data_IF_537569000831
#
_entry.id   IF_537569000831
#
_cell.length_a   1.000
_cell.length_b   1.000
_cell.length_c   1.000
_cell.angle_alpha   90.00
_cell.angle_beta   90.00
_cell.angle_gamma   90.00
#
_symmetry.space_group_name_H-M   'P 1'
#
loop_
_entity.id
_entity.type
_entity.pdbx_description
1 polymer ?
#
# COMPACT_ATOMS: atom_id res chain seq x y z
N UNK A 1 22.95 -17.47 6.66
CA UNK A 1 21.70 -17.78 7.10
C UNK A 1 21.46 -17.35 8.53
N UNK A 2 20.33 -16.27 7.90
CA UNK A 2 19.63 -15.60 9.57
C UNK A 2 19.01 -16.63 10.20
N UNK A 3 19.16 -16.80 11.47
CA UNK A 3 18.34 -17.21 12.51
C UNK A 3 17.49 -16.12 13.09
N UNK A 4 16.09 -16.64 13.34
CA UNK A 4 15.37 -15.04 14.24
C UNK A 4 14.87 -16.49 15.67
N UNK A 5 15.10 -15.93 16.40
CA UNK A 5 14.70 -16.64 17.90
C UNK A 5 13.56 -15.45 18.70
N UNK A 6 12.74 -16.23 19.31
CA UNK A 6 11.24 -15.52 20.34
C UNK A 6 11.37 -16.39 21.75
N UNK A 7 12.18 -15.96 22.48
CA UNK A 7 12.01 -16.70 23.91
C UNK A 7 12.39 -17.66 23.76
N UNK A 8 13.90 -17.81 23.60
CA UNK A 8 14.72 -18.92 23.03
C UNK A 8 14.36 -19.74 21.73
N UNK A 9 12.94 -19.77 21.47
CA UNK A 9 12.88 -20.70 20.48
C UNK A 9 12.54 -20.27 18.47
N UNK A 10 13.08 -21.10 18.33
CA UNK A 10 13.77 -20.84 16.64
C UNK A 10 11.77 -20.32 15.60
N UNK A 11 12.42 -19.27 15.28
CA UNK A 11 10.91 -18.77 14.22
C UNK A 11 11.14 -19.77 12.82
N UNK A 12 10.10 -19.95 12.38
CA UNK A 12 10.44 -20.47 11.17
C UNK A 12 10.52 -19.31 9.82
N UNK A 13 9.71 -18.56 10.26
CA UNK A 13 9.47 -17.15 9.42
C UNK A 13 9.67 -15.73 10.17
N UNK A 14 10.42 -14.76 9.19
CA UNK A 14 10.59 -13.91 10.10
C UNK A 14 8.98 -13.17 9.94
N UNK A 15 7.75 -13.28 9.46
CA UNK A 15 7.13 -12.56 9.59
C UNK A 15 6.44 -12.72 11.20
N UNK A 16 6.63 -14.19 11.48
CA UNK A 16 6.22 -14.18 13.17
C UNK A 16 6.68 -13.30 13.98
N UNK A 17 7.45 -12.51 13.48
CA UNK A 17 7.98 -11.35 14.20
C UNK A 17 7.23 -9.89 14.15
N UNK A 18 6.10 -9.91 13.25
CA UNK A 18 4.71 -8.76 13.27
C UNK A 18 4.13 -9.21 14.33
N UNK A 19 3.56 -7.82 15.09
CA UNK A 19 2.88 -7.24 16.33
C UNK A 19 3.86 -7.23 17.67
N UNK A 20 4.66 -8.06 17.41
CA UNK A 20 6.00 -8.33 18.55
C UNK A 20 7.29 -7.61 18.72
N UNK A 21 7.63 -6.50 17.74
CA UNK A 21 8.56 -5.88 17.55
C UNK A 21 8.21 -4.90 16.86
N UNK A 22 8.10 -3.77 17.37
CA UNK A 22 8.30 -1.86 16.22
C UNK A 22 9.76 -1.59 16.69
N UNK A 23 10.16 -1.60 15.69
CA UNK A 23 11.67 -1.13 14.89
C UNK A 23 10.92 0.38 14.37
N UNK A 24 11.89 1.80 14.93
CA UNK A 24 11.70 3.07 14.34
C UNK A 24 13.66 2.72 13.86
N UNK A 25 13.77 3.12 12.32
CA UNK A 25 15.03 3.38 11.75
C UNK A 25 14.46 4.45 11.53
N UNK A 26 15.62 5.75 11.79
CA UNK A 26 15.85 7.11 11.13
C UNK A 26 17.25 7.12 10.19
N UNK A 27 16.83 7.83 9.05
CA UNK A 27 18.11 7.64 8.38
C UNK A 27 18.21 9.00 7.64
N UNK A 28 19.77 9.29 7.01
CA UNK A 28 19.45 10.23 6.09
C UNK A 28 18.99 10.40 4.98
N UNK A 29 18.83 9.35 4.28
CA UNK A 29 17.70 8.83 3.38
C UNK A 29 16.21 9.13 3.40
N UNK A 30 15.80 9.11 4.94
CA UNK A 30 14.30 9.74 4.74
C UNK A 30 13.98 10.33 4.76
N UNK A 31 15.20 11.47 4.89
CA UNK A 31 14.48 12.89 4.91
C UNK A 31 13.97 13.34 2.84
N UNK A 32 14.59 12.11 2.03
CA UNK A 32 14.28 12.25 0.60
C UNK A 32 13.06 12.11 0.57
N UNK A 33 12.30 11.59 1.33
CA UNK A 33 10.81 11.03 1.13
C UNK A 33 9.92 12.13 0.63
N UNK A 34 9.89 13.56 0.95
CA UNK A 34 9.54 14.63 0.62
C UNK A 34 9.50 14.55 -1.20
N UNK A 35 10.89 14.30 -1.44
CA UNK A 35 11.21 15.04 -3.09
C UNK A 35 11.78 13.44 -3.99
N UNK A 36 11.11 12.38 -2.71
CA UNK A 36 11.69 10.91 -3.77
C UNK A 36 10.57 10.60 -4.66
N UNK A 37 10.50 9.42 -5.49
CA UNK A 37 9.41 9.10 -6.18
C UNK A 37 8.54 8.25 -5.78
N UNK A 38 7.20 8.07 -5.92
CA UNK A 38 5.63 7.56 -5.21
C UNK A 38 6.07 6.02 -4.62
N UNK A 39 7.19 5.51 -5.38
CA UNK A 39 7.26 4.38 -5.04
C UNK A 39 8.02 4.45 -3.96
N UNK A 40 8.86 5.09 -3.07
CA UNK A 40 9.48 5.10 -2.08
C UNK A 40 8.89 5.62 -1.18
N UNK A 41 7.67 6.28 -1.10
CA UNK A 41 6.93 7.05 -0.53
C UNK A 41 5.76 5.44 -0.18
N UNK A 42 5.39 4.62 -1.31
CA UNK A 42 5.03 3.87 -1.14
C UNK A 42 5.33 2.59 -0.09
N UNK A 43 6.69 2.03 -0.59
CA UNK A 43 7.36 1.47 0.20
C UNK A 43 7.12 1.59 2.03
N UNK A 44 7.98 3.00 2.04
CA UNK A 44 7.61 3.47 3.34
C UNK A 44 6.06 3.41 4.51
N UNK A 45 5.52 3.89 3.89
CA UNK A 45 4.02 2.97 4.28
C UNK A 45 3.59 1.94 4.29
N UNK A 46 4.01 1.09 3.38
CA UNK A 46 4.06 -0.40 3.85
C UNK A 46 4.64 -1.15 4.79
N UNK A 47 5.54 -0.88 5.18
CA UNK A 47 6.81 -0.95 6.07
C UNK A 47 6.06 -0.80 7.38
N UNK A 48 5.87 0.41 7.70
CA UNK A 48 4.96 0.74 8.90
C UNK A 48 3.94 -0.32 8.90
N UNK A 49 2.74 0.11 8.02
CA UNK A 49 1.53 -0.99 8.21
C UNK A 49 2.11 -2.32 8.34
N UNK A 50 3.06 -2.84 7.69
CA UNK A 50 3.30 -4.30 8.02
C UNK A 50 3.74 -4.33 9.64
N UNK A 51 4.60 -3.66 10.31
CA UNK A 51 4.81 -3.82 11.45
C UNK A 51 4.24 -3.65 12.89
N UNK A 52 2.55 -2.49 12.73
CA UNK A 52 1.95 -2.78 13.21
C UNK A 52 0.50 -3.62 12.72
N UNK A 53 0.02 -4.59 11.72
CA UNK A 53 -0.69 -5.27 11.63
C UNK A 53 -0.49 -6.00 10.51
N UNK A 54 -0.59 -7.52 11.38
CA UNK A 54 -0.37 -8.64 11.01
C UNK A 54 -1.69 -8.87 9.23
N UNK A 55 -2.42 -8.60 9.83
CA UNK A 55 -3.67 -8.61 8.77
C UNK A 55 -3.41 -7.77 7.54
N UNK A 56 -2.63 -6.24 7.82
CA UNK A 56 -2.30 -5.63 6.48
C UNK A 56 -0.94 -6.66 5.45
N UNK A 57 -0.01 -7.10 6.53
CA UNK A 57 0.68 -7.83 5.74
C UNK A 57 0.52 -8.97 5.08
N UNK A 58 -0.62 -9.88 5.52
CA UNK A 58 -1.17 -10.96 4.65
C UNK A 58 -1.85 -10.10 3.44
N UNK A 59 -3.08 -9.19 3.63
CA UNK A 59 -3.70 -8.42 2.62
C UNK A 59 -2.70 -7.97 1.32
N UNK A 60 -1.38 -7.34 2.31
CA UNK A 60 -0.76 -6.62 1.44
C UNK A 60 0.26 -7.61 0.29
N UNK A 61 0.81 -8.62 0.89
CA UNK A 61 1.22 -9.59 0.19
C UNK A 61 0.44 -10.42 -0.46
N UNK A 62 -0.64 -11.07 -0.41
CA UNK A 62 -1.81 -11.40 -1.43
C UNK A 62 -2.06 -10.29 -2.44
N UNK A 63 -2.17 -8.72 -2.24
CA UNK A 63 -2.24 -8.33 -3.13
C UNK A 63 -1.19 -8.16 -4.45
N UNK A 64 0.19 -8.40 -4.05
CA UNK A 64 1.19 -8.06 -4.83
C UNK A 64 1.28 -9.26 -5.61
N UNK A 65 1.08 -10.66 -5.06
CA UNK A 65 1.07 -11.72 -5.59
C UNK A 65 0.11 -11.68 -6.88
N UNK A 66 -0.99 -11.10 -6.76
CA UNK A 66 -2.10 -11.43 -7.52
C UNK A 66 -1.95 -10.33 -8.73
N UNK A 67 -1.42 -9.11 -8.29
CA UNK A 67 -0.68 -8.04 -9.70
C UNK A 67 -0.22 -8.68 -9.99
N UNK A 68 1.35 -9.71 -9.66
CA UNK A 68 1.91 -10.24 -10.65
C UNK A 68 1.59 -11.29 -11.40
N UNK A 69 0.70 -11.92 -10.96
CA UNK A 69 -0.17 -12.87 -11.66
C UNK A 69 -0.74 -12.24 -13.13
N UNK A 70 -1.58 -11.43 -12.57
CA UNK A 70 -2.05 -10.48 -13.20
C UNK A 70 -1.51 -9.92 -14.64
N UNK A 71 -0.53 -9.28 -14.41
CA UNK A 71 0.08 -8.68 -15.13
C UNK A 71 1.55 -9.50 -15.92
N UNK A 72 1.39 -11.35 -15.44
CA UNK A 72 2.33 -12.16 -16.55
C UNK A 72 1.09 -12.25 -17.20
N UNK A 73 -0.03 -12.30 -17.02
CA UNK A 73 -1.15 -12.55 -17.89
C UNK A 73 -1.18 -11.98 -18.95
N UNK A 74 -1.39 -10.66 -18.74
CA UNK A 74 -1.50 -9.07 -19.87
C UNK A 74 -0.20 -9.70 -20.83
N UNK A 75 0.84 -10.04 -20.25
CA UNK A 75 2.08 -10.13 -21.48
C UNK A 75 1.89 -11.26 -21.71
N UNK A 76 1.42 -12.47 -21.56
CA UNK A 76 0.83 -14.03 -22.26
C UNK A 76 0.33 -13.33 -23.56
N UNK A 77 -0.15 -14.52 -24.31
CA UNK A 77 -0.74 -15.17 -25.61
C UNK A 77 -2.00 -15.45 -25.42
N UNK A 78 -2.24 -15.82 -23.62
CA UNK A 78 -3.59 -16.87 -23.23
C UNK A 78 -4.31 -15.61 -23.09
N UNK A 79 -5.62 -15.52 -23.52
CA UNK A 79 -7.23 -14.88 -23.38
C UNK A 79 -8.28 -15.52 -22.46
N UNK A 80 -7.83 -16.05 -21.45
CA UNK A 80 -8.54 -17.05 -20.30
C UNK A 80 -9.61 -15.96 -19.83
N UNK A 81 -10.42 -15.61 -19.90
CA UNK A 81 -11.39 -14.33 -19.16
C UNK A 81 -11.86 -14.50 -17.89
N UNK A 82 -11.79 -15.70 -17.48
CA UNK A 82 -12.52 -16.63 -16.21
C UNK A 82 -11.45 -16.75 -15.64
N UNK A 83 -9.98 -16.60 -15.64
CA UNK A 83 -9.23 -16.46 -14.88
C UNK A 83 -8.53 -14.92 -14.70
N UNK A 84 -8.75 -14.07 -15.62
CA UNK A 84 -8.36 -12.61 -15.65
C UNK A 84 -9.14 -12.21 -14.35
N UNK A 85 -11.15 -12.44 -14.37
CA UNK A 85 -11.83 -12.22 -13.85
C UNK A 85 -11.63 -12.44 -12.26
N UNK A 86 -11.18 -13.56 -12.19
CA UNK A 86 -10.91 -14.21 -10.47
C UNK A 86 -9.62 -13.19 -10.10
N UNK A 87 -9.05 -12.96 -10.70
CA UNK A 87 -7.78 -11.90 -10.27
C UNK A 87 -8.45 -10.69 -10.09
N UNK A 88 -8.95 -10.01 -11.01
CA UNK A 88 -9.60 -8.71 -11.06
C UNK A 88 -10.67 -8.70 -9.39
N UNK A 89 -11.09 -9.78 -8.88
CA UNK A 89 -11.87 -10.19 -7.81
C UNK A 89 -11.10 -10.02 -6.82
N UNK A 90 -9.85 -10.74 -6.58
CA UNK A 90 -8.88 -11.25 -5.48
C UNK A 90 -8.31 -9.63 -5.55
N UNK A 91 -7.48 -9.05 -6.57
CA UNK A 91 -7.10 -7.27 -6.44
C UNK A 91 -7.78 -6.42 -5.61
N UNK A 92 -9.90 -6.29 -6.20
CA UNK A 92 -10.50 -5.55 -5.71
C UNK A 92 -10.27 -6.16 -4.15
N UNK A 93 -10.66 -7.19 -4.03
CA UNK A 93 -11.04 -7.52 -2.22
C UNK A 93 -9.34 -7.10 -1.44
N UNK A 94 -8.03 -7.54 -2.04
CA UNK A 94 -7.31 -7.24 -1.36
C UNK A 94 -6.62 -5.94 -1.01
N UNK A 95 -7.08 -5.06 -2.34
CA UNK A 95 -6.53 -3.76 -2.71
C UNK A 95 -7.52 -2.71 -1.68
N UNK A 96 -8.71 -2.82 -1.83
CA UNK A 96 -9.34 -2.01 -1.33
C UNK A 96 -9.22 -2.48 0.60
N UNK A 97 -8.93 -3.26 0.63
CA UNK A 97 -8.27 -3.22 2.10
C UNK A 97 -6.52 -2.37 2.39
N UNK A 98 -6.28 -2.47 1.45
CA UNK A 98 -4.51 -1.61 1.77
C UNK A 98 -4.81 -0.06 1.25
N UNK A 99 -6.04 0.02 0.54
CA UNK A 99 -6.40 1.31 0.35
C UNK A 99 -6.73 2.15 1.63
N UNK A 100 -7.75 1.03 2.39
CA UNK A 100 -8.59 1.95 3.87
C UNK A 100 -7.41 2.32 4.59
N UNK A 101 -6.44 1.03 4.77
CA UNK A 101 -5.52 0.76 6.04
C UNK A 101 -4.37 2.22 5.69
N UNK A 102 -4.01 2.30 4.28
CA UNK A 102 -3.25 3.43 3.91
C UNK A 102 -3.70 4.62 4.22
N UNK A 103 -4.87 5.05 4.07
CA UNK A 103 -5.63 6.38 4.44
C UNK A 103 -6.09 6.48 5.91
N UNK A 104 -6.62 5.56 6.14
CA UNK A 104 -6.64 5.65 7.81
C UNK A 104 -5.22 6.01 8.46
N UNK A 105 -4.17 4.83 8.28
CA UNK A 105 -2.73 5.53 8.83
C UNK A 105 -2.26 7.21 8.47
N UNK A 106 -2.31 7.56 7.40
CA UNK A 106 -1.69 8.96 7.15
C UNK A 106 -2.57 10.05 7.33
N UNK A 107 -3.73 9.78 7.63
CA UNK A 107 -4.50 10.49 8.39
C UNK A 107 -4.71 11.00 9.82
N UNK A 108 -3.65 9.80 10.78
CA UNK A 108 -3.59 9.48 11.84
C UNK A 108 -2.10 10.56 12.09
N UNK A 109 -1.09 10.02 11.29
CA UNK A 109 0.45 10.91 10.98
C UNK A 109 0.19 12.23 10.84
N UNK A 110 -0.58 12.31 9.71
CA UNK A 110 -0.84 13.69 9.56
C UNK A 110 -1.27 14.68 10.46
N UNK A 111 -1.94 14.51 11.37
CA UNK A 111 -2.40 15.09 12.76
C UNK A 111 -1.19 15.33 13.47
N UNK A 112 -0.52 13.81 13.60
CA UNK A 112 0.77 14.38 14.54
C UNK A 112 1.75 14.97 14.20
N UNK A 113 2.29 14.82 12.89
CA UNK A 113 2.97 15.81 12.05
C UNK A 113 2.23 17.16 11.86
N UNK A 114 1.90 17.92 11.78
CA UNK A 114 1.20 18.91 11.88
C UNK A 114 1.40 19.42 13.11
N UNK A 115 1.28 18.79 14.35
CA UNK A 115 1.27 19.16 15.63
C UNK A 115 2.92 19.55 15.72
N UNK A 116 3.90 18.60 15.62
CA UNK A 116 5.18 18.86 15.70
C UNK A 116 5.51 19.50 14.74
N UNK A 117 5.48 19.59 13.54
CA UNK A 117 5.71 20.61 12.29
C UNK A 117 5.46 22.31 13.02
N UNK A 118 4.24 22.76 13.74
CA UNK A 118 3.66 24.14 13.95
C UNK A 118 4.50 23.99 15.50
N UNK A 119 4.73 22.69 16.08
CA UNK A 119 6.00 23.03 17.40
C UNK A 119 7.71 23.36 17.45
N UNK A 120 7.92 23.34 16.02
CA UNK A 120 9.38 23.41 15.53
C UNK A 120 9.32 24.80 14.72
N UNK A 121 8.08 25.56 13.87
CA UNK A 121 8.38 26.58 13.26
C UNK A 121 7.63 27.73 14.12
N UNK A 122 7.26 27.39 15.29
CA UNK A 122 6.84 28.18 16.15
C UNK A 122 5.13 28.75 15.83
N UNK A 123 4.67 28.00 14.96
CA UNK A 123 3.05 28.33 14.20
C UNK A 123 2.88 29.04 13.31
N UNK A 124 4.59 29.29 12.26
CA UNK A 124 4.67 30.03 11.48
C UNK A 124 4.25 28.95 9.88
N UNK A 125 4.04 27.76 10.06
CA UNK A 125 3.88 27.02 9.23
C UNK A 125 2.76 25.94 9.75
N UNK A 126 2.21 25.40 8.40
CA UNK A 126 1.10 24.18 8.53
C UNK A 126 1.40 23.00 7.68
N UNK A 127 1.86 21.83 8.18
CA UNK A 127 2.26 20.90 7.31
C UNK A 127 0.70 19.77 7.42
N UNK A 128 0.51 19.63 6.14
CA UNK A 128 -0.25 18.76 6.02
C UNK A 128 0.10 17.49 4.78
N UNK A 129 -0.12 16.23 5.72
CA UNK A 129 -0.12 14.81 4.48
C UNK A 129 -1.39 14.36 4.84
N UNK A 130 -0.94 14.00 3.17
CA UNK A 130 -2.49 14.02 1.95
C UNK A 130 -2.20 12.40 1.76
N UNK A 131 -3.28 11.24 1.35
CA UNK A 131 -3.34 10.28 0.81
C UNK A 131 -3.60 11.03 -0.37
N UNK A 132 -3.14 10.35 -1.17
CA UNK A 132 -3.43 10.36 -2.70
C UNK A 132 -3.85 8.92 -3.52
N UNK A 133 -4.66 8.64 -3.51
CA UNK A 133 -5.37 7.02 -4.19
C UNK A 133 -5.04 7.76 -5.38
N UNK A 134 -5.02 5.92 -6.39
CA UNK A 134 -5.43 5.90 -7.31
C UNK A 134 -7.20 5.92 -7.61
N UNK A 135 -8.01 5.56 -6.75
CA UNK A 135 -8.92 5.24 -7.07
C UNK A 135 -9.51 5.79 -5.43
N UNK A 136 -10.30 6.77 -5.80
CA UNK A 136 -10.88 7.34 -4.53
C UNK A 136 -11.50 6.54 -3.39
N UNK A 137 -11.45 6.97 -2.05
CA UNK A 137 -11.52 6.71 -0.90
C UNK A 137 -13.00 6.40 -0.75
N UNK A 138 -13.77 5.04 -0.41
CA UNK A 138 -14.86 4.94 -0.01
C UNK A 138 -15.17 4.36 1.37
N UNK A 139 -16.18 5.02 1.90
CA UNK A 139 -16.25 4.76 3.51
C UNK A 139 -16.53 3.03 3.99
N UNK A 140 -17.36 2.56 2.68
CA UNK A 140 -17.68 1.72 2.45
C UNK A 140 -17.38 0.75 1.79
N UNK A 141 -16.46 -0.15 2.46
CA UNK A 141 -15.77 -1.30 2.06
C UNK A 141 -16.23 -2.16 0.98
N UNK A 142 -17.63 -2.49 0.09
CA UNK A 142 -18.04 -3.04 -0.44
C UNK A 142 -17.98 -2.48 -1.62
N UNK A 143 -18.53 -1.01 -1.47
CA UNK A 143 -18.47 -0.28 -2.01
C UNK A 143 -16.74 0.16 -2.81
N UNK A 144 -16.05 0.20 -2.01
CA UNK A 144 -14.58 0.13 -2.37
C UNK A 144 -13.80 -1.05 -3.39
N UNK A 145 -14.50 -2.00 -2.92
CA UNK A 145 -14.18 -3.24 -3.73
C UNK A 145 -15.08 -3.44 -4.99
N UNK A 146 -16.34 -3.01 -5.11
CA UNK A 146 -17.10 -2.83 -6.31
C UNK A 146 -16.25 -1.76 -7.60
N UNK A 147 -15.91 -1.01 -6.59
CA UNK A 147 -15.32 0.78 -7.63
C UNK A 147 -13.90 0.27 -8.09
N UNK A 148 -13.03 -0.80 -7.18
CA UNK A 148 -11.91 -1.19 -7.81
C UNK A 148 -11.79 -2.17 -8.96
N UNK A 149 -12.66 -3.64 -8.61
CA UNK A 149 -13.22 -3.99 -9.84
C UNK A 149 -13.93 -3.03 -11.33
N UNK A 150 -14.68 -2.65 -10.94
CA UNK A 150 -15.63 -2.03 -12.32
C UNK A 150 -13.92 -1.23 -12.77
N UNK A 151 -13.59 -0.27 -12.27
CA UNK A 151 -12.17 -0.11 -12.79
C UNK A 151 -10.88 -0.63 -13.12
N UNK A 152 -10.81 -2.12 -12.61
CA UNK A 152 -10.02 -2.58 -13.75
C UNK A 152 -10.36 -3.47 -14.67
N UNK A 153 -12.08 -3.82 -14.79
CA UNK A 153 -13.05 -4.05 -16.04
C UNK A 153 -12.66 -2.68 -17.54
N UNK A 154 -12.84 -1.36 -16.73
CA UNK A 154 -12.78 -0.66 -17.27
C UNK A 154 -11.35 -0.34 -18.18
N UNK A 155 -10.40 -0.57 -17.47
CA UNK A 155 -8.74 -0.39 -18.37
C UNK A 155 -8.26 -1.70 -18.71
N UNK A 156 -9.43 -2.56 -19.16
CA UNK A 156 -8.93 -3.71 -19.53
C UNK A 156 -8.08 -3.93 -20.74
N UNK A 157 -8.95 -3.20 -22.03
CA UNK A 157 -8.34 -2.82 -23.14
C UNK A 157 -7.13 -1.95 -23.18
N UNK A 158 -6.45 -1.08 -22.40
CA UNK A 158 -5.42 -0.72 -21.94
C UNK A 158 -4.44 -0.91 -21.53
N UNK A 159 -5.04 -2.11 -20.15
CA UNK A 159 -3.86 -2.89 -19.61
C UNK A 159 -3.35 -4.05 -20.31
N UNK A 160 -4.08 -4.77 -21.34
CA UNK A 160 -3.68 -5.26 -22.36
C UNK A 160 -2.56 -4.68 -23.56
N UNK A 161 -2.83 -3.38 -24.42
CA UNK A 161 -1.97 -3.04 -24.59
C UNK A 161 -0.66 -2.62 -24.12
N UNK A 162 -0.73 -2.51 -23.32
CA UNK A 162 0.66 -1.97 -22.19
C UNK A 162 1.22 -2.61 -21.49
N UNK A 163 0.36 -4.17 -21.56
CA UNK A 163 1.02 -5.66 -20.64
C UNK A 163 1.01 -5.42 -19.09
N UNK A 164 0.63 -4.45 -18.41
CA UNK A 164 0.52 -4.16 -17.17
C UNK A 164 -0.84 -3.43 -16.38
N UNK A 165 -1.16 -3.92 -15.07
CA UNK A 165 -2.59 -3.05 -14.91
C UNK A 165 -1.62 -1.89 -14.50
N UNK A 166 -2.73 -1.02 -14.71
CA UNK A 166 -2.71 0.46 -14.61
C UNK A 166 -3.32 1.38 -13.35
N UNK A 167 -4.18 0.38 -12.47
CA UNK A 167 -5.26 0.79 -12.07
C UNK A 167 -5.15 0.00 -10.37
N UNK A 168 -5.09 0.82 -8.72
CA UNK A 168 -5.19 0.05 -7.88
C UNK A 168 -4.09 0.76 -6.95
N UNK A 169 -3.63 -0.14 -5.91
CA UNK A 169 -3.04 0.84 -4.67
C UNK A 169 -1.27 0.66 -4.85
N UNK A 170 -1.23 0.10 -6.06
CA UNK A 170 0.50 0.33 -6.44
C UNK A 170 1.08 1.52 -7.43
N UNK A 171 -0.65 1.92 -8.00
CA UNK A 171 -0.26 3.47 -8.34
C UNK A 171 -0.30 4.83 -7.17
N UNK A 172 -1.15 4.81 -6.19
CA UNK A 172 -0.88 5.58 -5.09
C UNK A 172 0.17 6.72 -4.91
N UNK A 173 0.10 8.01 -4.48
CA UNK A 173 0.73 8.88 -3.76
C UNK A 173 0.46 8.88 -2.31
N UNK A 174 1.73 10.03 -2.06
CA UNK A 174 1.65 10.83 -0.53
C UNK A 174 1.59 12.02 -0.88
N UNK A 175 1.30 13.33 -0.92
CA UNK A 175 1.33 14.65 -0.80
C UNK A 175 1.93 15.00 0.45
N UNK A 176 2.97 15.82 0.54
CA UNK A 176 3.55 16.60 1.34
C UNK A 176 2.53 18.59 1.40
N UNK A 177 2.27 19.13 2.42
CA UNK A 177 1.80 20.16 1.69
C UNK A 177 2.24 21.57 3.47
N UNK A 178 2.94 22.18 2.88
CA UNK A 178 2.83 23.53 3.84
C UNK A 178 2.77 24.23 3.68
#
# INVERSE_FOLDING_TARGET
EKFVKKDGKSLNRASQLIDNILIVIFSPEDLKIVKDEPEKRRRFINRELVQISHSYYEKFTGYCRILAQRNAFLKGECQDKDMLDLWDTQLAEYGSYVIKMRADFIRKISGYSAKIHSGITAGAESLEIKYEPDLNEESDREKQKKEFYDALKKAYPSDMRNRTTSVGPHRDDIGFFV
#
